data_IF_100714554735
#
_entry.id   IF_100714554735
#
_cell.length_a   1.000
_cell.length_b   1.000
_cell.length_c   1.000
_cell.angle_alpha   90.00
_cell.angle_beta   90.00
_cell.angle_gamma   90.00
#
_symmetry.space_group_name_H-M   'P 1'
#
loop_
_entity.id
_entity.type
_entity.pdbx_description
1 polymer ?
#
# COMPACT_ATOMS: atom_id res chain seq x y z
N UNK A 1 4.43 17.10 -11.94
CA UNK A 1 3.68 16.27 -10.34
C UNK A 1 4.74 15.45 -10.00
N UNK A 2 5.37 15.15 -8.37
CA UNK A 2 6.33 14.53 -7.53
C UNK A 2 6.58 13.33 -7.32
N UNK A 3 7.12 12.13 -7.67
CA UNK A 3 6.33 10.74 -7.02
C UNK A 3 7.96 10.29 -6.42
N UNK A 4 8.12 10.21 -5.24
CA UNK A 4 9.29 9.51 -4.74
C UNK A 4 8.94 8.20 -4.32
N UNK A 5 9.39 7.06 -4.36
CA UNK A 5 9.58 5.86 -3.53
C UNK A 5 10.60 5.62 -2.59
N UNK A 6 10.33 5.20 -0.84
CA UNK A 6 11.62 4.96 -0.31
C UNK A 6 10.85 3.56 0.21
N UNK A 7 12.36 3.06 0.65
CA UNK A 7 11.77 1.14 0.85
C UNK A 7 13.03 1.08 1.23
N UNK A 8 12.89 0.52 2.42
CA UNK A 8 14.46 0.24 3.13
C UNK A 8 14.00 -1.06 4.03
N UNK A 9 14.57 -2.27 4.08
CA UNK A 9 14.18 -3.81 4.35
C UNK A 9 14.55 -3.76 5.85
N UNK A 10 15.41 -2.99 6.58
CA UNK A 10 15.19 -3.04 8.16
C UNK A 10 16.58 -3.98 8.59
N UNK A 11 17.52 -3.82 8.94
CA UNK A 11 18.40 -4.41 9.91
C UNK A 11 18.39 -5.92 10.81
N UNK A 12 16.91 -5.90 10.75
CA UNK A 12 16.66 -7.28 11.70
C UNK A 12 15.54 -7.96 10.71
N UNK A 13 15.23 -7.63 9.57
CA UNK A 13 14.39 -8.51 8.46
C UNK A 13 15.22 -9.15 7.56
N UNK A 14 15.08 -10.39 7.08
CA UNK A 14 15.48 -11.20 6.04
C UNK A 14 15.60 -10.52 4.49
N UNK A 15 14.43 -10.17 4.24
CA UNK A 15 14.13 -9.54 2.58
C UNK A 15 13.15 -8.46 2.96
N UNK A 16 13.68 -7.27 2.17
CA UNK A 16 12.48 -6.42 2.00
C UNK A 16 11.12 -7.53 0.93
N UNK A 17 10.15 -7.46 1.49
CA UNK A 17 9.05 -7.96 0.94
C UNK A 17 7.94 -6.99 0.71
N UNK A 18 8.46 -5.51 0.64
CA UNK A 18 7.42 -4.77 0.23
C UNK A 18 7.89 -4.33 -1.47
N UNK A 19 6.56 -3.72 -2.09
CA UNK A 19 5.90 -3.54 -3.33
C UNK A 19 5.36 -2.84 -3.68
N UNK A 20 5.93 -1.51 -4.30
CA UNK A 20 4.93 -0.29 -4.86
C UNK A 20 4.64 -0.60 -6.41
N UNK A 21 3.49 -0.72 -7.06
CA UNK A 21 3.05 -0.54 -8.60
C UNK A 21 2.70 1.25 -8.97
N UNK A 22 3.00 1.80 -9.62
CA UNK A 22 2.48 2.71 -10.18
C UNK A 22 1.90 2.87 -11.63
N UNK A 23 0.93 3.66 -11.77
CA UNK A 23 0.49 4.59 -12.97
C UNK A 23 -0.03 6.18 -12.98
N UNK A 24 0.70 7.05 -13.45
CA UNK A 24 0.51 8.23 -13.80
C UNK A 24 0.63 8.99 -15.01
N UNK A 25 -0.47 9.85 -14.83
CA UNK A 25 -0.55 11.14 -16.18
C UNK A 25 -0.88 11.94 -15.56
N UNK A 26 -1.26 13.12 -16.66
CA UNK A 26 -1.33 14.25 -15.70
C UNK A 26 -2.61 14.87 -15.28
N UNK A 27 -3.77 13.99 -15.43
CA UNK A 27 -4.94 13.94 -14.99
C UNK A 27 -4.99 13.23 -13.82
N UNK A 28 -4.52 11.81 -13.86
CA UNK A 28 -4.88 10.74 -13.12
C UNK A 28 -3.54 9.81 -12.74
N UNK A 29 -3.77 9.20 -11.59
CA UNK A 29 -2.83 9.11 -10.49
C UNK A 29 -3.01 7.60 -10.03
N UNK A 30 -2.93 6.62 -10.22
CA UNK A 30 -3.13 5.04 -9.36
C UNK A 30 -1.88 4.45 -8.96
N UNK A 31 -1.61 3.55 -7.89
CA UNK A 31 -1.01 3.00 -7.01
C UNK A 31 -1.39 1.54 -6.67
N UNK A 32 -0.68 0.85 -6.33
CA UNK A 32 -0.86 -0.62 -5.75
C UNK A 32 0.85 -0.09 -4.45
N UNK A 33 0.29 -0.50 -3.50
CA UNK A 33 1.63 -0.78 -2.32
C UNK A 33 1.52 -2.47 -2.03
N UNK A 34 1.82 -2.99 -1.41
CA UNK A 34 1.63 -4.31 -0.91
C UNK A 34 2.36 -4.42 0.11
N UNK A 35 2.47 -5.00 1.37
CA UNK A 35 3.71 -5.30 2.22
C UNK A 35 3.18 -6.73 2.50
N UNK A 36 4.48 -7.46 2.08
CA UNK A 36 3.95 -9.17 2.32
C UNK A 36 5.05 -9.30 3.54
N UNK A 37 4.52 -10.50 4.73
CA UNK A 37 4.76 -11.07 5.47
C UNK A 37 5.78 -12.12 5.27
N UNK A 38 7.02 -12.15 6.63
CA UNK A 38 8.11 -12.68 6.35
C UNK A 38 7.93 -14.12 6.55
N UNK A 39 6.49 -14.53 6.46
CA UNK A 39 6.12 -16.10 6.46
C UNK A 39 5.67 -16.69 4.91
N UNK A 40 6.20 -17.78 5.04
CA UNK A 40 6.13 -18.71 3.51
C UNK A 40 7.49 -18.84 3.12
N UNK A 41 7.53 -19.03 1.71
CA UNK A 41 8.46 -19.17 0.75
C UNK A 41 8.74 -18.20 -0.63
N UNK A 42 7.73 -17.26 -0.86
CA UNK A 42 7.90 -16.53 -1.73
C UNK A 42 7.05 -14.90 -1.34
N UNK A 43 7.38 -14.35 -0.17
CA UNK A 43 6.73 -13.40 0.29
C UNK A 43 6.91 -12.19 -1.10
N UNK A 44 8.30 -12.04 -1.18
CA UNK A 44 8.68 -10.80 -1.73
C UNK A 44 7.73 -11.09 -3.35
N UNK A 45 7.54 -12.51 -3.80
CA UNK A 45 7.05 -12.61 -5.19
C UNK A 45 5.32 -12.47 -5.13
N UNK A 46 4.70 -12.65 -3.75
CA UNK A 46 3.37 -12.47 -3.76
C UNK A 46 3.21 -10.57 -3.76
N UNK A 47 4.22 -10.03 -2.97
CA UNK A 47 4.16 -8.59 -3.14
C UNK A 47 3.77 -7.90 -4.43
N UNK A 48 5.13 -8.60 -5.00
CA UNK A 48 5.20 -8.22 -6.72
C UNK A 48 4.03 -8.51 -7.33
N UNK A 49 3.92 -9.34 -7.37
CA UNK A 49 2.45 -10.13 -8.66
C UNK A 49 1.17 -9.48 -7.84
N UNK A 50 0.78 -9.43 -7.12
CA UNK A 50 -0.04 -8.72 -6.24
C UNK A 50 -0.69 -6.92 -6.84
N UNK A 51 0.80 -6.61 -6.24
CA UNK A 51 0.72 -5.12 -6.94
C UNK A 51 0.42 -4.69 -8.41
N UNK A 52 1.37 -5.64 -9.39
CA UNK A 52 1.65 -5.73 -10.46
C UNK A 52 0.08 -5.91 -11.51
N UNK A 53 -0.23 -7.25 -11.15
CA UNK A 53 -1.46 -7.55 -11.84
C UNK A 53 -2.67 -6.79 -11.44
N UNK A 54 -2.83 -6.50 -10.21
CA UNK A 54 -3.93 -5.60 -9.57
C UNK A 54 -4.10 -4.12 -10.45
N UNK A 55 -2.63 -3.22 -10.23
CA UNK A 55 -2.47 -2.16 -11.08
C UNK A 55 -2.83 -2.46 -12.89
N UNK A 56 -2.57 -3.11 -13.46
CA UNK A 56 -2.34 -3.61 -14.68
C UNK A 56 -3.42 -3.73 -14.68
N UNK A 57 -4.49 -4.98 -14.43
CA UNK A 57 -6.07 -5.17 -14.68
C UNK A 57 -6.61 -4.50 -14.27
N UNK A 58 -6.71 -3.04 -13.34
CA UNK A 58 -6.96 -2.26 -13.10
C UNK A 58 -7.96 -1.19 -13.90
N UNK A 59 -6.17 -0.70 -14.43
CA UNK A 59 -5.68 0.08 -15.54
C UNK A 59 -6.64 0.25 -16.78
N UNK A 60 -6.67 -1.29 -16.97
CA UNK A 60 -7.36 -1.64 -18.27
C UNK A 60 -9.38 -1.59 -18.16
N UNK A 61 -9.90 -1.67 -17.03
CA UNK A 61 -10.96 -1.24 -16.66
C UNK A 61 -12.16 -2.22 -17.57
N UNK A 62 -11.44 -3.16 -17.39
CA UNK A 62 -12.37 -4.60 -17.98
C UNK A 62 -12.78 -5.27 -16.84
N UNK A 63 -13.39 -4.73 -15.91
CA UNK A 63 -13.85 -5.23 -15.21
C UNK A 63 -15.36 -4.13 -14.41
N UNK A 64 -16.29 -5.23 -13.57
CA UNK A 64 -17.65 -4.75 -13.22
C UNK A 64 -17.48 -4.00 -11.93
N UNK A 65 -16.39 -4.07 -11.39
CA UNK A 65 -16.14 -3.54 -9.96
C UNK A 65 -14.98 -3.71 -9.84
N UNK A 66 -13.83 -2.82 -8.73
CA UNK A 66 -13.07 -3.32 -7.98
C UNK A 66 -12.96 -4.79 -7.26
N UNK A 67 -13.89 -5.01 -6.61
CA UNK A 67 -14.60 -6.69 -5.99
C UNK A 67 -14.00 -7.78 -6.94
N UNK A 68 -14.84 -7.60 -8.36
CA UNK A 68 -14.77 -8.61 -8.87
C UNK A 68 -13.69 -9.10 -9.58
N UNK A 69 -12.57 -7.90 -9.78
CA UNK A 69 -11.41 -7.75 -10.41
C UNK A 69 -10.37 -8.46 -9.12
N UNK A 70 -10.53 -8.08 -8.11
CA UNK A 70 -9.86 -8.44 -6.97
C UNK A 70 -10.29 -10.21 -6.75
N UNK A 71 -11.41 -10.38 -6.84
CA UNK A 71 -11.68 -11.85 -6.74
C UNK A 71 -11.46 -12.53 -7.84
N UNK A 72 -11.04 -11.97 -9.21
CA UNK A 72 -10.20 -12.87 -10.21
C UNK A 72 -9.09 -12.88 -10.06
N UNK A 73 -8.21 -11.50 -9.81
CA UNK A 73 -6.67 -12.38 -9.28
C UNK A 73 -6.82 -13.31 -7.98
N UNK A 74 -7.50 -12.81 -7.12
CA UNK A 74 -7.54 -13.92 -6.02
C UNK A 74 -7.32 -15.49 -6.45
N UNK A 75 -8.16 -15.72 -7.48
CA UNK A 75 -7.95 -17.25 -7.88
C UNK A 75 -7.03 -17.86 -8.61
N UNK A 76 -5.96 -17.03 -8.62
CA UNK A 76 -4.92 -17.14 -9.57
C UNK A 76 -3.68 -16.98 -8.55
N UNK A 77 -3.84 -17.15 -6.98
CA UNK A 77 -3.29 -17.12 -6.22
C UNK A 77 -2.64 -18.45 -5.94
N UNK A 78 -3.93 -19.73 -5.86
CA UNK A 78 -3.66 -20.82 -5.95
C UNK A 78 -2.74 -21.41 -7.15
N UNK A 79 -1.91 -22.70 -7.30
CA UNK A 79 -1.37 -22.88 -5.80
C UNK A 79 0.14 -22.47 -5.48
N UNK A 80 0.74 -20.94 -6.36
CA UNK A 80 1.60 -20.75 -5.86
C UNK A 80 2.05 -19.60 -4.49
N UNK A 81 0.87 -19.02 -3.95
CA UNK A 81 1.37 -18.81 -2.67
C UNK A 81 0.26 -19.12 -1.59
N UNK A 82 -0.13 -20.36 -2.00
CA UNK A 82 -0.81 -21.24 -0.66
C UNK A 82 -0.60 -20.64 0.88
N UNK A 83 0.97 -20.34 1.48
CA UNK A 83 1.15 -20.28 2.51
C UNK A 83 1.61 -18.53 2.20
N UNK A 84 1.69 -17.63 1.73
CA UNK A 84 2.34 -16.69 1.43
C UNK A 84 0.93 -15.41 2.39
N UNK A 85 0.96 -14.92 2.41
CA UNK A 85 -0.06 -13.38 3.49
C UNK A 85 0.82 -12.04 3.19
N UNK A 86 -0.28 -11.07 2.82
CA UNK A 86 0.23 -9.52 2.67
C UNK A 86 -0.78 -8.89 3.13
N UNK A 87 -0.58 -7.46 3.45
CA UNK A 87 -1.46 -6.35 3.26
C UNK A 87 -1.54 -5.70 2.00
N UNK A 88 -2.34 -5.30 1.58
CA UNK A 88 -2.44 -3.86 0.43
C UNK A 88 -3.39 -2.96 0.34
N UNK A 89 -2.53 -2.08 -0.76
CA UNK A 89 -3.58 -0.61 -0.63
C UNK A 89 -3.51 -0.39 -2.10
N UNK A 90 -4.62 0.08 -2.80
CA UNK A 90 -4.93 0.24 -4.01
C UNK A 90 -5.23 1.76 -3.64
N UNK A 91 -4.65 2.98 -4.31
CA UNK A 91 -5.07 3.80 -4.14
C UNK A 91 -5.59 4.59 -5.98
N UNK A 92 -6.72 5.14 -6.20
CA UNK A 92 -7.03 5.69 -7.32
C UNK A 92 -7.73 7.25 -7.61
N UNK A 93 -7.01 8.21 -8.31
CA UNK A 93 -7.28 9.65 -7.62
C UNK A 93 -7.06 10.64 -8.97
N UNK A 94 -8.06 11.41 -9.09
CA UNK A 94 -8.48 12.34 -9.92
C UNK A 94 -7.52 13.86 -9.53
N UNK A 95 -6.37 14.29 -10.15
CA UNK A 95 -5.63 15.04 -9.79
C UNK A 95 -6.51 16.34 -9.59
N UNK A 96 -7.16 16.76 -10.57
CA UNK A 96 -8.00 17.90 -11.13
C UNK A 96 -9.43 18.45 -10.25
N UNK A 97 -9.81 16.97 -9.88
CA UNK A 97 -10.75 17.62 -8.62
C UNK A 97 -10.51 17.22 -6.93
N UNK A 98 -8.97 16.45 -7.29
CA UNK A 98 -8.50 16.26 -5.92
C UNK A 98 -9.04 15.11 -4.81
N UNK A 99 -9.60 14.43 -5.38
CA UNK A 99 -10.33 12.91 -5.25
C UNK A 99 -9.94 11.80 -5.48
N UNK A 100 -10.27 10.88 -4.60
CA UNK A 100 -10.11 9.57 -5.11
C UNK A 100 -10.44 8.39 -4.28
N UNK A 101 -10.40 7.05 -4.36
CA UNK A 101 -11.08 6.00 -3.61
C UNK A 101 -9.44 5.10 -3.10
N UNK A 102 -9.71 4.98 -1.76
CA UNK A 102 -8.89 3.54 -1.20
C UNK A 102 -9.30 2.34 -1.67
N UNK A 103 -8.70 1.22 -1.69
CA UNK A 103 -9.61 -0.05 -1.56
C UNK A 103 -8.20 -0.73 -0.84
N UNK A 104 -8.44 -1.30 0.03
CA UNK A 104 -7.31 -2.04 0.75
C UNK A 104 -7.85 -3.28 1.74
N UNK A 105 -6.99 -4.33 2.20
CA UNK A 105 -6.64 -4.90 3.22
C UNK A 105 -5.76 -5.23 3.93
N UNK A 106 -5.42 -4.97 5.40
CA UNK A 106 -4.87 -5.61 6.06
C UNK A 106 -4.56 -3.71 6.90
N UNK A 107 -3.26 -3.86 6.69
CA UNK A 107 -2.54 -2.33 7.24
C UNK A 107 -1.81 -1.31 6.76
N UNK A 108 -1.52 -1.60 5.55
CA UNK A 108 -1.11 -0.27 4.64
C UNK A 108 -2.00 0.89 4.64
N UNK A 109 -1.78 1.88 4.92
CA UNK A 109 -2.10 3.25 5.36
C UNK A 109 -2.00 4.04 3.77
N UNK A 110 -2.99 4.94 3.40
CA UNK A 110 -3.05 6.39 2.87
C UNK A 110 -2.76 7.28 4.00
N UNK A 111 -2.24 8.79 4.10
CA UNK A 111 -2.64 9.74 5.14
C UNK A 111 -2.15 10.62 4.03
N UNK A 112 -3.04 11.51 4.34
CA UNK A 112 -2.80 13.13 3.54
C UNK A 112 -2.07 14.33 4.64
N UNK A 113 -0.85 14.74 4.33
CA UNK A 113 0.11 15.38 4.84
C UNK A 113 0.28 16.91 4.28
N UNK A 114 -0.37 17.47 5.40
CA UNK A 114 0.12 18.75 5.38
C UNK A 114 1.24 18.93 6.33
N UNK A 115 1.99 20.31 6.10
CA UNK A 115 3.49 20.43 6.76
C UNK A 115 3.53 20.33 7.97
N UNK A 116 2.73 19.66 8.76
CA UNK A 116 2.43 19.84 10.19
C UNK A 116 2.03 18.43 10.44
N UNK A 117 1.61 17.75 9.89
CA UNK A 117 1.19 16.51 10.42
C UNK A 117 0.32 15.78 9.06
N UNK A 118 -0.14 14.43 9.45
CA UNK A 118 -0.55 13.44 8.42
C UNK A 118 -1.99 13.15 9.17
N UNK A 119 -2.77 13.30 8.25
CA UNK A 119 -4.53 12.90 8.20
C UNK A 119 -4.58 11.50 7.78
N UNK A 120 -4.86 10.25 8.38
CA UNK A 120 -4.59 9.31 8.05
C UNK A 120 -6.44 8.73 7.43
N UNK A 121 -6.40 8.41 6.44
CA UNK A 121 -7.82 8.39 5.43
C UNK A 121 -8.47 6.76 6.03
N UNK A 122 -7.61 5.65 5.86
CA UNK A 122 -7.70 4.39 6.34
C UNK A 122 -7.52 4.05 7.51
N UNK A 123 -8.42 3.22 8.06
CA UNK A 123 -7.84 2.74 9.54
C UNK A 123 -7.24 1.38 9.40
N UNK A 124 -6.18 1.01 9.98
CA UNK A 124 -5.53 -0.78 9.35
C UNK A 124 -6.33 -1.47 10.32
N UNK A 125 -6.34 -2.89 9.40
CA UNK A 125 -7.31 -3.64 9.72
C UNK A 125 -6.22 -4.78 11.61
N UNK A 126 -6.09 -4.29 12.38
CA UNK A 126 -5.54 -4.93 13.27
C UNK A 126 -6.50 -5.25 14.50
N UNK A 127 -5.76 -5.62 15.15
CA UNK A 127 -6.83 -6.30 16.41
C UNK A 127 -7.28 -5.20 17.17
N UNK A 128 -6.25 -4.04 17.96
CA UNK A 128 -6.34 -3.10 18.97
C UNK A 128 -7.69 -2.18 18.27
N UNK A 129 -8.03 -1.95 17.02
CA UNK A 129 -8.93 -1.07 16.46
C UNK A 129 -10.22 -2.06 16.12
N UNK A 130 -10.02 -3.25 16.80
CA UNK A 130 -11.64 -4.39 16.74
C UNK A 130 -11.85 -4.27 18.48
N UNK A 131 -10.79 -4.37 19.40
CA UNK A 131 -10.95 -4.56 20.77
C UNK A 131 -9.94 -3.23 21.20
N UNK A 132 -11.12 -2.36 21.72
CA UNK A 132 -10.12 -0.57 22.24
C UNK A 132 -9.65 -1.65 23.66
N UNK A 133 -9.32 -2.64 24.19
CA UNK A 133 -9.30 -2.90 25.89
C UNK A 133 -8.25 -3.96 25.72
N UNK A 134 -7.77 -3.43 24.71
CA UNK A 134 -6.31 -4.54 23.90
C UNK A 134 -5.25 -3.16 24.29
N UNK A 135 -3.65 -3.24 24.62
CA UNK A 135 -3.09 -2.08 24.45
C UNK A 135 -2.31 -2.72 22.98
N UNK A 136 -1.19 -1.58 22.78
CA UNK A 136 -0.54 -1.43 21.64
C UNK A 136 0.34 -2.95 21.48
N UNK A 137 0.51 -3.88 22.36
CA UNK A 137 1.57 -4.68 21.97
C UNK A 137 0.36 -5.55 21.05
N UNK A 138 -0.39 -5.42 20.99
CA UNK A 138 -1.24 -6.40 19.77
C UNK A 138 -1.07 -5.72 18.30
N UNK A 139 -0.64 -4.52 18.18
CA UNK A 139 -1.01 -3.48 17.35
C UNK A 139 -0.67 -4.53 15.82
N UNK A 140 0.49 -5.55 16.45
CA UNK A 140 0.68 -6.38 14.94
C UNK A 140 -0.05 -7.68 14.37
N UNK A 141 -1.13 -7.85 15.39
CA UNK A 141 -1.51 -8.96 14.87
C UNK A 141 -3.00 -8.31 14.05
N UNK A 142 -3.10 -8.78 12.74
CA UNK A 142 -3.90 -8.30 11.65
C UNK A 142 -5.37 -8.96 11.90
N UNK A 143 -6.65 -8.29 11.71
CA UNK A 143 -8.00 -9.06 11.78
C UNK A 143 -8.46 -9.92 9.91
N UNK A 144 -7.70 -8.59 9.21
CA UNK A 144 -7.95 -9.28 7.60
C UNK A 144 -6.67 -9.11 7.23
N UNK A 145 -6.17 -9.82 5.95
CA UNK A 145 -5.13 -9.91 5.51
C UNK A 145 -5.38 -10.74 3.77
N UNK A 146 -4.47 -10.26 2.95
CA UNK A 146 -4.54 -11.14 1.77
C UNK A 146 -3.87 -12.64 2.03
N UNK A 147 -4.56 -13.73 2.01
CA UNK A 147 -4.50 -15.02 1.60
C UNK A 147 -4.84 -15.96 0.81
N UNK A 148 -4.28 -16.77 -0.24
CA UNK A 148 -5.00 -17.24 -1.19
C UNK A 148 -6.26 -18.25 -0.65
N UNK A 149 -6.15 -18.96 0.21
CA UNK A 149 -6.84 -19.59 0.68
C UNK A 149 -8.27 -19.49 0.99
N UNK A 150 -8.34 -18.12 1.29
CA UNK A 150 -9.72 -17.62 1.81
C UNK A 150 -9.34 -15.93 1.15
N UNK A 151 -10.44 -15.26 0.00
CA UNK A 151 -10.44 -13.94 -0.46
C UNK A 151 -10.71 -13.72 0.85
N UNK A 152 -9.99 -12.26 1.13
CA UNK A 152 -10.68 -11.41 1.92
C UNK A 152 -11.75 -9.90 1.61
N UNK A 153 -12.99 -9.40 2.14
CA UNK A 153 -13.20 -8.61 1.18
C UNK A 153 -12.77 -7.31 1.79
N UNK A 154 -12.34 -6.46 0.64
CA UNK A 154 -11.85 -4.67 0.83
C UNK A 154 -12.34 -4.12 1.57
N UNK A 155 -11.99 -3.17 2.02
CA UNK A 155 -12.65 -2.14 2.52
C UNK A 155 -11.82 -1.04 1.54
N UNK A 156 -13.18 -0.14 1.27
CA UNK A 156 -13.36 1.41 0.49
C UNK A 156 -13.56 2.28 1.38
N UNK A 157 -12.79 3.42 0.84
CA UNK A 157 -12.97 5.14 1.17
C UNK A 157 -12.42 5.91 0.37
N UNK A 158 -13.75 7.07 0.41
CA UNK A 158 -13.51 8.17 -0.71
C UNK A 158 -12.58 9.29 0.35
N UNK A 159 -11.67 9.90 -0.39
CA UNK A 159 -11.07 11.07 0.07
C UNK A 159 -10.86 11.99 -1.10
N UNK A 160 -10.67 13.50 -0.23
CA UNK A 160 -10.52 14.25 -1.03
C UNK A 160 -9.49 15.16 -0.47
N UNK A 161 -8.70 15.84 -1.36
CA UNK A 161 -7.17 16.30 -0.46
C UNK A 161 -7.06 17.96 -1.24
N UNK A 162 -6.40 18.85 -0.35
CA UNK A 162 -6.15 20.35 -0.88
C UNK A 162 -5.18 20.53 -1.38
N UNK A 163 -4.97 21.83 -2.21
CA UNK A 163 -4.12 22.34 -2.67
C UNK A 163 -2.85 22.51 -1.64
N UNK A 164 -1.33 21.75 -2.28
CA UNK A 164 -0.19 21.82 -1.67
C UNK A 164 -0.29 20.54 -0.63
N UNK A 165 -1.47 20.00 -0.48
CA UNK A 165 -1.16 18.71 0.24
C UNK A 165 -0.23 17.48 -0.16
N UNK A 166 0.55 16.74 0.54
CA UNK A 166 1.09 15.43 -0.09
C UNK A 166 0.53 14.27 0.43
N UNK A 167 -0.18 13.44 -0.81
CA UNK A 167 -0.58 11.76 -0.54
C UNK A 167 1.05 11.00 -0.03
N UNK A 168 0.26 10.41 1.17
CA UNK A 168 1.32 9.46 1.32
C UNK A 168 0.73 7.60 1.63
N UNK A 169 1.15 6.73 1.07
CA UNK A 169 0.75 5.54 0.95
C UNK A 169 2.12 4.74 1.59
N UNK A 170 1.74 4.28 2.46
CA UNK A 170 3.08 3.98 3.14
C UNK A 170 2.65 2.44 4.06
N UNK A 171 3.58 1.34 4.72
CA UNK A 171 3.55 0.25 5.09
C UNK A 171 3.68 0.21 6.89
N UNK A 172 3.15 -0.64 7.39
CA UNK A 172 2.95 -0.29 9.15
C UNK A 172 4.37 0.04 9.42
N UNK A 173 5.70 -0.41 8.99
CA UNK A 173 6.92 0.07 9.42
C UNK A 173 7.50 0.99 8.88
N UNK A 174 6.47 2.65 8.36
CA UNK A 174 6.65 3.67 8.61
C UNK A 174 5.52 4.42 9.12
N UNK A 175 3.85 3.59 9.39
CA UNK A 175 3.26 4.49 10.79
C UNK A 175 3.52 4.43 11.61
N UNK A 176 3.50 2.91 12.27
CA UNK A 176 3.29 1.96 13.69
C UNK A 176 4.91 2.88 14.01
N UNK A 177 4.80 3.55 14.97
CA UNK A 177 5.61 3.48 16.35
C UNK A 177 6.02 2.37 16.65
N UNK A 178 7.34 2.09 16.38
CA UNK A 178 8.06 0.64 17.36
C UNK A 178 8.14 1.10 18.96
N UNK A 179 7.98 0.58 19.73
CA UNK A 179 7.18 0.45 21.35
C UNK A 179 8.72 0.52 21.58
N UNK A 180 9.65 0.99 21.51
CA UNK A 180 11.46 0.92 22.07
C UNK A 180 11.90 2.48 22.08
N UNK A 181 10.60 3.29 22.50
CA UNK A 181 11.19 4.77 22.87
C UNK A 181 12.27 5.17 21.70
N UNK A 182 12.30 5.28 20.19
CA UNK A 182 13.24 5.43 19.24
C UNK A 182 12.86 6.35 18.27
N UNK A 183 11.51 6.39 18.07
CA UNK A 183 10.69 6.80 17.34
C UNK A 183 10.44 6.19 16.08
N UNK A 184 10.55 6.16 14.47
CA UNK A 184 10.11 6.06 13.43
C UNK A 184 11.46 5.34 13.59
N UNK A 185 11.97 4.00 13.08
CA UNK A 185 12.82 2.96 12.83
C UNK A 185 13.19 3.35 11.63
N UNK A 186 13.99 4.06 11.12
CA UNK A 186 13.87 4.78 9.47
C UNK A 186 14.83 3.20 8.41
N UNK A 187 15.17 2.39 9.12
CA UNK A 187 15.67 1.63 8.61
C UNK A 187 14.67 -0.01 8.04
N UNK A 188 13.69 -0.28 8.58
CA UNK A 188 12.75 -0.83 7.84
C UNK A 188 10.96 -0.18 7.84
N UNK A 189 11.31 0.61 6.66
CA UNK A 189 9.77 1.40 6.07
C UNK A 189 9.47 1.73 4.71
N UNK A 190 8.54 1.54 4.37
CA UNK A 190 8.06 2.12 2.92
C UNK A 190 7.11 2.89 2.97
N UNK A 191 7.57 3.63 1.92
CA UNK A 191 6.45 4.62 1.78
C UNK A 191 6.87 5.45 0.29
N UNK A 192 5.26 5.43 -0.36
CA UNK A 192 4.96 6.57 -2.04
C UNK A 192 4.84 7.54 -1.41
N UNK A 193 5.21 8.56 -1.82
CA UNK A 193 4.92 9.98 -1.53
C UNK A 193 4.56 10.52 -2.68
N UNK A 194 3.68 11.35 -3.02
CA UNK A 194 2.72 11.87 -4.30
C UNK A 194 2.95 13.41 -3.51
N UNK A 195 3.18 14.03 -4.39
CA UNK A 195 2.52 16.02 -4.47
C UNK A 195 2.28 15.98 -5.89
N UNK A 196 1.29 16.37 -6.00
CA UNK A 196 0.53 16.71 -6.84
C UNK A 196 0.76 18.18 -7.37
N UNK A 197 1.88 18.22 -8.76
CA UNK A 197 2.16 19.68 -8.77
C UNK A 197 2.11 19.99 -9.76
N UNK A 198 2.49 21.40 -10.44
CA UNK A 198 2.09 21.73 -12.12
C UNK A 198 3.44 21.10 -12.77
N UNK A 199 4.62 20.90 -12.07
CA UNK A 199 5.90 20.75 -12.67
C UNK A 199 5.45 19.27 -13.80
N UNK A 200 6.81 19.13 -14.55
CA UNK A 200 6.72 17.95 -15.63
C UNK A 200 6.91 16.36 -13.98
N UNK A 201 6.36 15.50 -14.37
CA UNK A 201 6.37 14.26 -13.79
C UNK A 201 7.51 13.63 -13.79
N UNK A 202 7.70 13.60 -12.57
CA UNK A 202 9.41 12.89 -11.88
C UNK A 202 8.75 11.72 -11.09
N UNK A 203 9.89 10.76 -11.49
CA UNK A 203 9.90 9.60 -10.17
C UNK A 203 11.32 9.38 -9.98
N UNK A 204 11.05 9.69 -8.38
CA UNK A 204 12.29 9.15 -8.02
C UNK A 204 12.62 7.67 -7.06
N UNK A 205 13.20 7.05 -6.96
CA UNK A 205 13.41 5.62 -6.16
C UNK A 205 14.61 5.68 -4.98
N UNK A 206 14.31 5.33 -3.90
CA UNK A 206 15.64 5.06 -2.95
C UNK A 206 15.14 3.83 -2.23
N UNK A 207 15.47 2.67 -2.72
CA UNK A 207 15.29 1.35 -2.18
C UNK A 207 16.36 0.79 -2.55
N UNK A 208 16.22 -0.23 -1.03
CA UNK A 208 17.63 -1.61 -1.17
C UNK A 208 17.40 -2.57 -1.67
N UNK A 209 16.25 -2.44 -2.85
CA UNK A 209 15.82 -3.78 -3.76
C UNK A 209 15.36 -2.80 -5.38
N UNK A 210 15.23 -3.76 -5.93
CA UNK A 210 13.86 -3.82 -7.01
C UNK A 210 12.82 -4.22 -6.82
N UNK A 211 11.77 -3.20 -6.04
CA UNK A 211 10.65 -3.19 -5.35
C UNK A 211 9.72 -2.38 -5.80
N UNK A 212 10.00 -1.98 -7.11
CA UNK A 212 8.92 -0.96 -8.07
C UNK A 212 8.47 -1.27 -8.96
N UNK A 213 7.67 -0.72 -9.46
CA UNK A 213 7.03 -1.21 -11.06
C UNK A 213 6.19 0.05 -11.75
N UNK A 214 6.51 1.00 -12.59
CA UNK A 214 6.01 2.03 -13.25
C UNK A 214 4.69 1.25 -14.43
N UNK A 215 3.64 1.83 -14.89
CA UNK A 215 3.38 1.44 -15.76
C UNK A 215 3.53 2.88 -16.83
N UNK A 216 3.81 2.72 -18.03
CA UNK A 216 3.89 3.33 -19.31
C UNK A 216 2.33 3.07 -19.75
N UNK A 217 1.49 3.98 -19.70
CA UNK A 217 -0.08 3.84 -20.63
C UNK A 217 0.61 4.33 -21.69
#
# INVERSE_FOLDING_TARGET
MDISWESQKGSSRKNNNDYVSISANNDHFSAVIVDASEKGNAPSRLAEYWARTLLTSYIKQEHESVVSLLKDIHRTLIPDYLTESASYTLIDIDLKDRSGEVVYVGDCRLGISNHYDINWVNEPHIIVNTFPELDDSYASFLTRVLKARRFTLPDQVNFNWQDGEMLLLCTDGYWCPHSDNQGLNPDDASALKLRPDDSDCTFTTNSDCDNFFFITL
#
